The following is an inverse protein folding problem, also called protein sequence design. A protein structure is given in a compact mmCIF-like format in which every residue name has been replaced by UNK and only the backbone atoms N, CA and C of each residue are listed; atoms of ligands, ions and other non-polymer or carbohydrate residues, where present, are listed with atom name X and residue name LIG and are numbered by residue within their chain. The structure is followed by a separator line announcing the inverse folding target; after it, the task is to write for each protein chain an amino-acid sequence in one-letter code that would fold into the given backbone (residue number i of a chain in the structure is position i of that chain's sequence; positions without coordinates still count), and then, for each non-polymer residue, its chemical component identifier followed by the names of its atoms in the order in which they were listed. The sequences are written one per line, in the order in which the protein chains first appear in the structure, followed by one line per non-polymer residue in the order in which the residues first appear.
data_IF_633737790977
#
_entry.id   IF_633737790977
#
_cell.length_a   1.000
_cell.length_b   1.000
_cell.length_c   1.000
_cell.angle_alpha   90.00
_cell.angle_beta   90.00
_cell.angle_gamma   90.00
#
_symmetry.space_group_name_H-M   'P 1'
#
loop_
_entity.id
_entity.type
_entity.pdbx_description
1 polymer ?
#
# COMPACT_ATOMS: atom_id res chain seq x y z
N UNK A 1 -7.36 -15.46 11.67
CA UNK A 1 -7.73 -14.34 11.63
C UNK A 1 -8.94 -14.22 11.96
N UNK A 2 -9.26 -12.77 12.29
CA UNK A 2 -10.44 -12.87 12.79
C UNK A 2 -11.15 -12.03 11.86
N UNK A 3 -12.91 -11.86 11.88
CA UNK A 3 -13.31 -11.95 10.66
C UNK A 3 -12.82 -10.07 10.49
N UNK A 4 -12.37 -9.49 11.48
CA UNK A 4 -12.17 -7.72 11.06
C UNK A 4 -11.13 -7.40 10.87
N UNK A 5 -9.97 -8.54 10.69
CA UNK A 5 -8.89 -8.65 10.12
C UNK A 5 -8.67 -8.84 8.80
N UNK A 6 -9.96 -9.76 8.15
CA UNK A 6 -9.97 -10.07 6.65
C UNK A 6 -10.66 -9.02 5.90
N UNK A 7 -11.63 -8.28 6.55
CA UNK A 7 -11.87 -6.83 6.25
C UNK A 7 -11.13 -5.72 6.00
N UNK A 8 -9.96 -5.66 6.90
CA UNK A 8 -8.99 -4.72 6.82
C UNK A 8 -8.27 -5.10 5.58
N UNK A 9 -7.70 -6.52 5.01
CA UNK A 9 -6.58 -7.08 4.71
C UNK A 9 -7.34 -6.94 3.13
N UNK A 10 -8.69 -7.27 3.35
CA UNK A 10 -9.41 -6.67 2.11
C UNK A 10 -9.57 -5.48 1.35
N UNK A 11 -9.69 -4.59 2.30
CA UNK A 11 -9.80 -3.21 2.03
C UNK A 11 -8.48 -2.60 1.61
N UNK A 12 -7.38 -3.07 2.48
CA UNK A 12 -5.79 -2.71 1.71
C UNK A 12 -5.72 -3.52 0.30
N UNK A 13 -6.32 -4.88 0.14
CA UNK A 13 -5.63 -5.23 -1.68
C UNK A 13 -6.57 -4.10 -2.06
N UNK A 14 -8.06 -4.09 -2.12
CA UNK A 14 -8.52 -3.41 -3.12
C UNK A 14 -8.27 -1.99 -3.34
N UNK A 15 -8.08 -1.36 -2.41
CA UNK A 15 -7.28 -0.09 -2.35
C UNK A 15 -5.76 -0.40 -3.25
N UNK A 16 -4.84 -1.01 -2.94
CA UNK A 16 -3.39 -0.98 -3.06
C UNK A 16 -3.55 -1.59 -4.61
N UNK A 17 -4.68 -2.48 -5.37
CA UNK A 17 -4.57 -2.30 -6.70
C UNK A 17 -5.46 -1.44 -7.42
N UNK A 18 -6.51 -0.91 -7.01
CA UNK A 18 -6.86 0.33 -7.67
C UNK A 18 -5.61 1.67 -7.48
N UNK A 19 -4.81 1.64 -6.40
CA UNK A 19 -3.82 2.44 -6.47
C UNK A 19 -3.00 2.74 -7.66
N UNK A 20 -1.92 1.19 -7.31
CA UNK A 20 -1.51 1.17 -8.20
C UNK A 20 -1.87 1.02 -9.42
N UNK A 21 -3.17 -0.07 -9.77
CA UNK A 21 -3.31 0.45 -11.40
C UNK A 21 -3.76 1.83 -11.84
N UNK A 22 -3.77 2.92 -11.07
CA UNK A 22 -4.34 4.27 -11.74
C UNK A 22 -3.06 4.93 -11.58
N UNK A 23 -1.88 4.57 -10.85
CA UNK A 23 -0.69 5.09 -10.74
C UNK A 23 0.42 4.60 -12.15
N UNK A 24 0.32 3.40 -12.34
CA UNK A 24 0.91 2.69 -13.47
C UNK A 24 0.51 2.72 -14.39
N UNK A 25 -0.84 3.02 -14.57
CA UNK A 25 -1.58 3.77 -16.28
C UNK A 25 -1.16 5.38 -16.05
N UNK A 26 -1.01 6.03 -15.08
CA UNK A 26 -0.52 7.45 -15.44
C UNK A 26 1.02 7.02 -15.74
N UNK A 27 1.81 7.22 -14.85
CA UNK A 27 3.08 6.74 -15.27
C UNK A 27 3.55 6.46 -16.90
N UNK A 28 2.83 5.20 -17.19
CA UNK A 28 3.01 4.93 -18.82
C UNK A 28 2.68 5.48 -19.92
N UNK A 29 1.37 6.87 -18.70
CA UNK A 29 0.66 7.37 -20.42
C UNK A 29 1.84 8.51 -20.25
N UNK A 30 2.52 9.48 -19.30
CA UNK A 30 2.90 10.12 -19.07
C UNK A 30 4.45 10.15 -19.69
N UNK A 31 4.94 9.09 -19.42
CA UNK A 31 6.57 8.61 -19.74
C UNK A 31 6.43 8.01 -21.16
N UNK A 32 5.86 7.70 -22.07
CA UNK A 32 5.74 6.80 -23.43
C UNK A 32 4.55 7.65 -24.23
N UNK A 33 3.72 8.14 -23.47
CA UNK A 33 2.47 9.13 -24.40
C UNK A 33 1.65 7.79 -25.48
N UNK A 34 1.52 6.64 -24.95
CA UNK A 34 0.98 5.78 -25.71
C UNK A 34 -0.22 5.75 -25.70
N UNK A 35 -1.71 5.48 -26.41
CA UNK A 35 -3.07 5.12 -25.81
C UNK A 35 -3.58 4.01 -24.73
N UNK A 36 -4.11 4.28 -24.17
CA UNK A 36 -4.27 3.51 -22.60
C UNK A 36 -4.91 2.16 -23.77
N UNK A 37 -4.17 1.15 -23.97
CA UNK A 37 -5.64 0.29 -24.77
C UNK A 37 -6.05 -0.49 -24.11
N UNK A 38 -7.19 -1.67 -23.97
CA UNK A 38 -8.01 -2.89 -22.82
C UNK A 38 -6.84 -3.86 -22.44
N UNK A 39 -5.99 -4.20 -23.35
CA UNK A 39 -4.96 -5.00 -23.23
C UNK A 39 -3.70 -4.47 -21.95
N UNK A 40 -3.68 -3.18 -21.97
CA UNK A 40 -2.51 -2.39 -21.27
C UNK A 40 -3.17 -2.67 -20.05
N UNK A 41 -4.41 -2.51 -19.75
CA UNK A 41 -5.18 -2.28 -18.24
C UNK A 41 -5.45 -3.64 -17.52
N UNK A 42 -5.67 -4.65 -18.43
CA UNK A 42 -5.28 -5.88 -17.83
C UNK A 42 -4.10 -6.16 -17.45
N UNK A 43 -3.15 -5.79 -18.26
CA UNK A 43 -1.74 -6.42 -17.76
C UNK A 43 -1.09 -5.49 -16.26
N UNK A 44 -1.40 -4.05 -16.69
CA UNK A 44 -1.52 -3.54 -15.08
C UNK A 44 -2.51 -4.04 -13.93
N UNK A 45 -3.73 -4.66 -14.40
CA UNK A 45 -4.62 -5.16 -13.07
C UNK A 45 -3.86 -6.43 -12.53
N UNK A 46 -3.19 -7.16 -13.52
CA UNK A 46 -2.71 -8.64 -13.43
C UNK A 46 -1.52 -8.34 -12.71
N UNK A 47 -0.68 -7.63 -12.82
CA UNK A 47 0.50 -7.12 -12.05
C UNK A 47 0.15 -6.39 -10.45
N UNK A 48 -0.56 -5.74 -10.26
CA UNK A 48 -1.07 -4.86 -9.26
C UNK A 48 -1.62 -5.72 -8.26
N UNK A 49 -2.10 -6.70 -8.45
CA UNK A 49 -2.96 -8.03 -7.92
C UNK A 49 -1.63 -8.79 -6.83
N UNK A 50 -0.31 -9.31 -7.41
CA UNK A 50 0.52 -10.04 -6.77
C UNK A 50 1.31 -9.21 -5.85
N UNK A 51 1.15 -8.06 -6.50
CA UNK A 51 2.44 -6.92 -5.81
C UNK A 51 1.22 -6.01 -4.57
N UNK A 52 0.30 -6.01 -4.34
CA UNK A 52 -1.17 -5.99 -3.32
C UNK A 52 -1.14 -6.73 -2.44
N UNK A 53 -0.86 -7.70 -2.94
CA UNK A 53 -1.13 -8.77 -1.54
C UNK A 53 0.56 -8.68 -1.13
N UNK A 54 1.44 -8.75 -1.42
CA UNK A 54 2.93 -9.25 -1.50
C UNK A 54 3.14 -7.29 -0.52
N UNK A 55 2.68 -6.67 -0.91
CA UNK A 55 2.58 -5.48 0.24
C UNK A 55 1.98 -5.27 1.54
N UNK A 56 0.51 -6.13 1.33
CA UNK A 56 0.19 -6.29 3.00
C UNK A 56 0.45 -7.33 3.62
N UNK A 57 1.05 -8.23 3.11
CA UNK A 57 1.53 -9.46 4.12
C UNK A 57 3.04 -9.59 4.26
N UNK A 58 3.83 -8.18 3.73
CA UNK A 58 5.14 -8.60 4.01
C UNK A 58 5.19 -7.34 4.68
N UNK A 59 4.62 -5.56 4.38
CA UNK A 59 4.76 -4.66 4.88
C UNK A 59 4.08 -4.48 5.95
N UNK A 60 3.18 -4.74 6.04
CA UNK A 60 1.74 -4.26 7.11
C UNK A 60 2.34 -6.03 8.33
N UNK A 61 3.33 -6.29 8.15
CA UNK A 61 4.01 -6.57 9.36
C UNK A 61 4.43 -5.76 10.62
N UNK A 62 3.18 -6.36 12.36
CA UNK A 62 3.60 -5.48 13.25
C UNK A 62 5.01 -5.29 13.66
N UNK A 63 5.72 -6.05 12.90
CA UNK A 63 7.38 -5.80 13.39
C UNK A 63 8.01 -4.73 12.59
N UNK A 64 7.37 -4.17 11.65
CA UNK A 64 8.30 -3.24 11.56
C UNK A 64 7.53 -1.98 11.73
N UNK A 65 7.36 -1.40 13.49
CA UNK A 65 7.62 -0.67 14.29
C UNK A 65 8.35 0.48 14.58
N UNK A 66 9.39 0.43 14.21
CA UNK A 66 10.60 1.10 14.83
C UNK A 66 9.97 3.26 14.90
N UNK A 67 9.31 3.05 13.99
CA UNK A 67 8.79 4.77 14.11
C UNK A 67 7.79 5.10 14.96
N UNK A 68 6.79 3.93 15.28
CA UNK A 68 6.00 4.03 16.77
C UNK A 68 6.83 4.14 18.04
N UNK A 69 7.58 2.87 18.42
CA UNK A 69 8.01 3.11 19.67
C UNK A 69 9.09 4.52 19.47
N UNK A 70 10.11 5.31 18.48
CA UNK A 70 10.67 6.48 18.94
C UNK A 70 9.70 7.55 19.19
N UNK A 71 8.41 7.68 18.06
CA UNK A 71 7.47 8.74 18.88
C UNK A 71 6.98 8.68 20.07
N UNK A 72 6.75 7.40 20.95
CA UNK A 72 6.12 7.52 22.13
C UNK A 72 7.55 7.37 23.10
N UNK A 73 8.57 7.37 22.99
CA UNK A 73 9.42 7.57 23.90
C UNK A 73 9.92 9.31 23.74
N UNK A 74 10.07 9.61 22.52
CA UNK A 74 10.00 11.03 22.20
C UNK A 74 8.95 11.79 22.92
N UNK A 75 7.38 11.46 23.22
CA UNK A 75 6.45 12.05 23.60
C UNK A 75 6.96 12.25 24.93
N UNK A 76 7.06 11.08 25.55
CA UNK A 76 7.63 10.62 27.11
C UNK A 76 8.61 11.29 27.74
N UNK A 77 9.53 11.87 26.49
CA UNK A 77 10.31 12.63 26.92
C UNK A 77 10.47 13.98 26.86
N UNK A 78 9.30 14.57 25.93
CA UNK A 78 8.85 16.01 26.29
C UNK A 78 7.74 16.09 27.39
N UNK A 79 6.82 15.40 27.99
CA UNK A 79 6.23 15.12 28.76
C UNK A 79 6.90 15.38 30.48
N UNK A 80 8.38 15.20 30.30
CA UNK A 80 9.26 15.31 31.28
C UNK A 80 10.00 16.34 31.23
N UNK A 81 9.76 16.96 30.40
CA UNK A 81 10.43 18.30 30.08
C UNK A 81 9.10 19.48 30.53
N UNK A 82 7.93 19.14 30.18
CA UNK A 82 7.30 20.24 30.58
C UNK A 82 6.34 20.04 32.12
#
# INVERSE_FOLDING_TARGET
MNTNQIERFLEFIVIGIVMGTVEDLIAVKLATGETIDPSMIFVVVAVAIPFAAFSELVVDRPDIRPMRETAEKLEQKLKRLL
#
